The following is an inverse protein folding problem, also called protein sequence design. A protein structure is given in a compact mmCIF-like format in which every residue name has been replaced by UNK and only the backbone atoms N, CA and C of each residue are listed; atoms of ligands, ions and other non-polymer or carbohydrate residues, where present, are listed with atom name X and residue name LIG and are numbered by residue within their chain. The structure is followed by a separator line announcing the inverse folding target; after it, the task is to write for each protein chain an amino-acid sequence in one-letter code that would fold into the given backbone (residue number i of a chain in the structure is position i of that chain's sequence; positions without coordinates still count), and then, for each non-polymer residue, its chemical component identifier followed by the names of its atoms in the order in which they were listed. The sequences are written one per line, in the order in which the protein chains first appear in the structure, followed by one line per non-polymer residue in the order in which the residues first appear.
data_IF_925781608922
#
_entry.id   IF_925781608922
#
_cell.length_a   1.000
_cell.length_b   1.000
_cell.length_c   1.000
_cell.angle_alpha   90.00
_cell.angle_beta   90.00
_cell.angle_gamma   90.00
#
_symmetry.space_group_name_H-M   'P 1'
#
loop_
_entity.id
_entity.type
_entity.pdbx_description
1 polymer ?
#
# COMPACT_ATOMS: atom_id res chain seq x y z
N UNK A 1 22.79 4.27 17.37
CA UNK A 1 23.35 2.39 16.96
C UNK A 1 21.63 2.43 16.40
N UNK A 2 22.28 1.54 15.12
CA UNK A 2 21.31 1.39 14.08
C UNK A 2 20.69 -0.35 15.19
N UNK A 3 20.05 -0.74 15.01
CA UNK A 3 19.35 -2.29 15.18
C UNK A 3 19.51 -2.93 13.57
N UNK A 4 20.11 -3.07 13.55
CA UNK A 4 19.52 -4.41 12.31
C UNK A 4 19.57 -6.32 12.68
N UNK A 5 18.03 -5.47 12.85
CA UNK A 5 17.57 -6.89 13.16
C UNK A 5 16.47 -7.36 11.88
N UNK A 6 16.44 -8.62 12.15
CA UNK A 6 15.43 -9.56 11.46
C UNK A 6 13.87 -9.29 12.36
N UNK A 7 13.00 -8.62 11.69
CA UNK A 7 11.48 -8.98 11.81
C UNK A 7 10.76 -8.67 13.32
N UNK A 8 11.78 -8.90 14.33
CA UNK A 8 11.21 -9.16 15.80
C UNK A 8 11.12 -7.88 16.93
N UNK A 9 11.93 -6.84 16.57
CA UNK A 9 12.06 -5.92 17.44
C UNK A 9 11.77 -4.33 17.40
N UNK A 10 11.19 -4.01 16.47
CA UNK A 10 10.26 -2.48 16.88
C UNK A 10 9.27 -3.12 17.20
N UNK A 11 8.67 -3.42 17.87
CA UNK A 11 7.52 -3.59 18.77
C UNK A 11 6.73 -2.93 18.56
N UNK A 12 5.75 -2.73 19.06
CA UNK A 12 4.11 -2.61 18.69
C UNK A 12 4.25 -0.73 19.32
N UNK A 13 3.56 -0.22 18.46
CA UNK A 13 3.33 1.11 19.13
C UNK A 13 2.15 0.94 19.84
N UNK A 14 2.39 2.59 20.70
CA UNK A 14 1.45 2.47 22.39
C UNK A 14 0.23 2.24 21.78
N UNK A 15 -0.89 1.17 23.26
CA UNK A 15 -1.68 0.93 22.57
C UNK A 15 -2.55 2.25 22.37
N UNK A 16 -2.85 3.09 22.80
CA UNK A 16 -3.36 4.22 22.36
C UNK A 16 -3.41 4.77 20.89
N UNK A 17 -2.55 4.69 20.33
CA UNK A 17 -2.14 4.88 18.90
C UNK A 17 -2.66 4.07 17.68
N UNK A 18 -2.32 2.57 18.43
CA UNK A 18 -3.15 2.13 17.65
C UNK A 18 -4.40 2.02 17.41
N UNK A 19 -5.32 2.16 18.76
CA UNK A 19 -6.68 2.58 18.71
C UNK A 19 -6.95 3.48 17.93
N UNK A 20 -6.40 4.64 18.00
CA UNK A 20 -6.47 6.00 17.10
C UNK A 20 -6.55 5.66 15.61
N UNK A 21 -5.53 4.86 15.55
CA UNK A 21 -5.48 5.00 13.66
C UNK A 21 -6.10 3.64 13.33
N UNK A 22 -6.71 2.50 14.20
CA UNK A 22 -7.53 1.61 13.28
C UNK A 22 -9.08 2.58 13.75
N UNK A 23 -9.14 3.65 14.70
CA UNK A 23 -10.60 3.93 14.62
C UNK A 23 -10.65 5.49 13.40
N UNK A 24 -9.30 5.62 12.99
CA UNK A 24 -9.76 6.61 11.37
C UNK A 24 -9.47 6.13 10.60
N UNK A 25 -9.25 4.61 10.27
CA UNK A 25 -9.77 4.17 8.96
C UNK A 25 -10.85 3.46 9.07
N UNK A 26 -11.36 3.37 10.28
CA UNK A 26 -12.92 2.96 10.45
C UNK A 26 -13.88 4.17 10.00
N UNK A 27 -13.55 5.07 10.84
CA UNK A 27 -14.22 6.55 9.98
C UNK A 27 -13.89 6.72 8.73
N UNK A 28 -13.00 6.80 7.79
CA UNK A 28 -12.58 6.45 6.44
C UNK A 28 -13.31 5.77 5.58
N UNK A 29 -13.73 4.32 5.93
CA UNK A 29 -14.50 3.44 5.37
C UNK A 29 -15.94 3.68 5.76
N UNK A 30 -16.71 4.37 6.63
CA UNK A 30 -17.77 5.36 6.85
C UNK A 30 -18.42 6.10 6.09
N UNK A 31 -17.33 6.67 5.57
CA UNK A 31 -17.53 7.91 5.16
C UNK A 31 -17.56 8.03 3.33
N UNK A 32 -16.30 6.60 2.92
CA UNK A 32 -16.67 5.89 2.10
C UNK A 32 -18.39 5.27 1.76
N UNK A 33 -18.56 4.88 2.74
CA UNK A 33 -20.17 4.18 3.02
C UNK A 33 -21.06 5.31 2.66
N UNK A 34 -21.16 6.09 3.10
CA UNK A 34 -21.94 7.05 3.32
C UNK A 34 -21.84 7.87 1.94
N UNK A 35 -20.95 8.17 1.12
CA UNK A 35 -21.23 9.08 -0.03
C UNK A 35 -21.88 7.84 -1.01
N UNK A 36 -21.42 6.64 -1.20
CA UNK A 36 -21.91 5.69 -1.81
C UNK A 36 -23.31 5.40 -1.84
N UNK A 37 -23.65 5.65 -0.60
CA UNK A 37 -25.37 5.23 -0.07
C UNK A 37 -26.17 7.34 -0.40
N UNK A 38 -25.59 8.05 -0.50
CA UNK A 38 -25.73 9.26 -0.88
C UNK A 38 -26.31 9.98 -2.56
N UNK A 39 -25.29 8.55 -3.19
CA UNK A 39 -25.38 9.04 -4.60
C UNK A 39 -26.64 7.93 -5.15
N UNK A 40 -28.31 7.98 -5.53
CA UNK A 40 -29.45 7.58 -5.71
C UNK A 40 -29.02 7.32 -7.21
N UNK A 41 -28.28 7.38 -7.94
CA UNK A 41 -28.43 6.87 -8.94
C UNK A 41 -27.38 5.87 -9.84
N UNK A 42 -26.38 5.86 -8.85
CA UNK A 42 -25.42 4.42 -8.73
C UNK A 42 -25.51 4.06 -7.96
N UNK A 43 -26.39 3.56 -6.54
CA UNK A 43 -26.79 2.96 -5.41
C UNK A 43 -27.25 1.59 -5.63
N UNK A 44 -27.18 1.02 -6.77
CA UNK A 44 -27.76 -0.39 -7.05
C UNK A 44 -26.67 -1.00 -7.56
N UNK A 45 -25.69 -0.19 -8.56
CA UNK A 45 -24.55 -0.83 -8.81
C UNK A 45 -23.31 -0.52 -7.70
N UNK A 46 -24.01 0.27 -7.07
CA UNK A 46 -22.56 0.44 -6.28
C UNK A 46 -22.86 -0.80 -4.57
N UNK A 47 -23.56 -1.68 -4.70
CA UNK A 47 -24.16 -2.33 -3.46
C UNK A 47 -23.38 -3.71 -3.10
N UNK A 48 -22.28 -3.74 -4.16
CA UNK A 48 -21.06 -4.60 -3.91
C UNK A 48 -20.36 -4.13 -3.30
N UNK A 49 -20.19 -3.47 -3.51
CA UNK A 49 -18.96 -2.19 -3.06
C UNK A 49 -19.39 -1.62 -1.44
N UNK A 50 -20.04 -1.05 -1.38
CA UNK A 50 -20.99 -1.05 -0.08
C UNK A 50 -20.53 -2.16 1.33
N UNK A 51 -21.02 -3.47 0.65
CA UNK A 51 -21.03 -4.41 1.95
C UNK A 51 -19.35 -5.17 1.25
N UNK A 52 -18.53 -4.74 0.69
CA UNK A 52 -16.82 -5.38 0.89
C UNK A 52 -16.20 -3.74 1.91
N UNK A 53 -16.84 -2.91 1.75
CA UNK A 53 -16.46 -1.88 2.64
C UNK A 53 -16.85 -2.47 4.01
N UNK A 54 -18.35 -2.49 4.20
CA UNK A 54 -18.88 -2.80 5.59
C UNK A 54 -17.87 -4.00 6.20
N UNK A 55 -17.88 -5.09 5.15
CA UNK A 55 -17.24 -6.35 5.99
C UNK A 55 -15.79 -5.75 6.48
N UNK A 56 -15.42 -4.95 5.66
CA UNK A 56 -13.73 -5.01 6.25
C UNK A 56 -13.82 -3.57 7.23
N UNK A 57 -14.69 -2.71 7.43
CA UNK A 57 -14.89 -1.86 8.75
C UNK A 57 -15.76 -2.99 9.54
N UNK A 58 -16.11 -3.67 9.62
CA UNK A 58 -16.87 -4.51 10.86
C UNK A 58 -15.26 -5.62 11.22
N UNK A 59 -14.52 -5.61 10.56
CA UNK A 59 -13.53 -6.59 10.34
C UNK A 59 -12.11 -5.64 11.33
N UNK A 60 -11.98 -4.19 10.93
CA UNK A 60 -11.78 -3.22 12.03
C UNK A 60 -11.91 -2.76 13.02
N UNK A 61 -13.43 -2.71 13.61
CA UNK A 61 -14.00 -2.70 14.33
C UNK A 61 -13.98 -3.93 15.76
N UNK A 62 -13.68 -5.19 14.83
CA UNK A 62 -13.91 -6.21 15.81
C UNK A 62 -12.26 -6.27 16.56
N UNK A 63 -11.31 -5.63 15.60
CA UNK A 63 -9.68 -5.63 16.13
C UNK A 63 -9.77 -5.06 16.88
N UNK A 64 -10.39 -3.57 16.95
CA UNK A 64 -10.35 -2.38 18.02
C UNK A 64 -11.00 -2.78 18.77
N UNK A 65 -12.24 -3.54 19.13
CA UNK A 65 -12.33 -4.11 20.52
C UNK A 65 -11.88 -4.90 21.26
N UNK A 66 -11.20 -6.06 20.41
CA UNK A 66 -10.12 -7.03 21.25
C UNK A 66 -8.50 -6.13 21.31
N UNK A 67 -8.61 -4.95 20.77
CA UNK A 67 -7.33 -4.19 21.77
C UNK A 67 -7.65 -3.48 23.02
N UNK A 68 -9.07 -2.82 23.03
CA UNK A 68 -10.11 -2.55 23.61
C UNK A 68 -9.72 -3.32 25.17
N UNK A 69 -10.29 -5.19 24.87
CA UNK A 69 -10.58 -5.82 25.83
C UNK A 69 -8.92 -6.62 26.46
N UNK A 70 -7.94 -6.48 25.56
CA UNK A 70 -7.02 -6.58 25.87
C UNK A 70 -6.22 -6.25 26.91
N UNK A 71 -6.41 -5.20 26.72
CA UNK A 71 -5.74 -3.84 27.72
C UNK A 71 -5.30 -4.02 28.89
N UNK A 72 -6.68 -5.08 29.82
CA UNK A 72 -6.49 -5.05 30.60
C UNK A 72 -5.98 -6.17 31.44
N UNK A 73 -5.15 -7.69 30.73
CA UNK A 73 -4.62 -8.41 30.52
C UNK A 73 -3.22 -8.61 30.36
N UNK A 74 -2.31 -7.80 30.00
CA UNK A 74 -1.40 -7.94 29.91
C UNK A 74 -0.36 -6.63 30.03
N UNK A 75 0.21 -6.09 31.10
CA UNK A 75 1.27 -5.13 31.29
C UNK A 75 2.62 -5.87 30.28
N UNK A 76 2.36 -5.50 29.17
CA UNK A 76 3.61 -5.72 28.17
C UNK A 76 4.41 -4.48 29.00
N UNK A 77 5.83 -5.31 29.32
CA UNK A 77 6.60 -4.05 30.08
C UNK A 77 7.74 -4.12 28.94
N UNK A 78 7.63 -4.43 27.59
CA UNK A 78 8.32 -4.29 26.02
C UNK A 78 8.20 -2.48 25.39
N UNK A 79 9.34 -1.93 25.76
CA UNK A 79 9.14 -0.28 25.09
C UNK A 79 8.60 -0.43 23.94
N UNK A 80 7.67 0.65 23.96
CA UNK A 80 6.80 0.74 22.37
C UNK A 80 8.09 1.47 21.63
N UNK A 81 7.30 2.19 20.38
CA UNK A 81 8.45 2.79 19.33
C UNK A 81 8.87 3.93 19.70
N UNK A 82 7.49 4.67 20.20
CA UNK A 82 7.47 5.87 20.73
C UNK A 82 8.52 6.11 21.92
N UNK A 83 8.81 5.28 23.03
CA UNK A 83 9.93 4.90 23.92
C UNK A 83 11.23 5.28 23.89
N UNK A 84 11.39 4.23 22.30
CA UNK A 84 12.84 4.29 22.21
C UNK A 84 13.49 5.53 21.55
N UNK A 85 12.30 6.44 21.07
CA UNK A 85 12.97 8.00 21.07
C UNK A 85 13.97 7.82 19.02
N UNK A 86 13.25 7.12 18.37
CA UNK A 86 14.25 6.72 17.24
C UNK A 86 13.61 8.17 16.30
N UNK A 87 13.82 8.60 15.60
CA UNK A 87 13.95 10.15 14.91
C UNK A 87 13.90 9.66 13.52
N UNK A 88 14.43 8.76 13.11
CA UNK A 88 14.70 8.36 11.38
C UNK A 88 14.56 6.90 11.07
N UNK A 89 14.16 6.15 10.68
CA UNK A 89 13.58 4.87 10.02
C UNK A 89 14.27 5.20 8.57
N UNK A 90 15.38 3.86 8.27
CA UNK A 90 15.61 3.18 7.11
C UNK A 90 15.12 1.94 6.91
N UNK A 91 14.40 1.18 5.69
CA UNK A 91 14.04 0.56 5.61
C UNK A 91 14.76 -0.11 4.21
N UNK A 92 15.47 -1.27 4.52
CA UNK A 92 15.66 -1.96 3.44
C UNK A 92 15.16 -2.82 2.85
N UNK A 93 14.83 -3.22 1.56
CA UNK A 93 14.40 -4.23 0.98
C UNK A 93 12.66 -3.57 0.74
N UNK A 94 11.95 -2.45 0.64
CA UNK A 94 10.98 -1.64 0.96
C UNK A 94 9.54 -2.25 0.00
N UNK A 95 10.10 -2.67 -0.74
CA UNK A 95 9.26 -3.62 -1.30
C UNK A 95 7.94 -4.82 -0.62
N UNK A 96 8.70 -4.98 0.61
CA UNK A 96 8.09 -5.79 0.91
C UNK A 96 6.75 -5.32 2.10
N UNK A 97 6.76 -4.10 2.09
CA UNK A 97 6.09 -3.16 3.02
C UNK A 97 4.51 -2.61 1.57
N UNK A 98 4.80 -3.15 0.41
CA UNK A 98 3.98 -2.07 -0.82
C UNK A 98 2.45 -2.47 -0.28
N UNK A 99 2.15 -3.86 0.27
CA UNK A 99 0.87 -4.15 0.44
C UNK A 99 -0.25 -3.79 1.09
N UNK A 100 0.01 -2.26 1.84
CA UNK A 100 -0.92 -1.27 3.04
C UNK A 100 -2.26 -1.51 2.67
N UNK A 101 -2.71 -0.98 3.60
CA UNK A 101 -4.38 -0.62 3.33
C UNK A 101 -4.62 0.03 2.47
N UNK A 102 -5.58 -0.39 1.61
CA UNK A 102 -6.24 0.90 0.44
C UNK A 102 -7.45 0.82 0.91
N UNK A 103 -7.88 1.89 1.32
CA UNK A 103 -9.91 2.14 1.21
C UNK A 103 -10.06 2.84 0.26
N UNK A 104 -10.93 1.84 -0.73
CA UNK A 104 -11.63 2.22 -2.13
C UNK A 104 -12.92 1.72 -2.20
N UNK A 105 -13.83 2.30 -3.08
CA UNK A 105 -15.15 2.48 -3.52
C UNK A 105 -14.91 1.32 -5.14
N UNK A 106 -13.71 1.36 -5.64
CA UNK A 106 -13.87 0.25 -6.48
C UNK A 106 -13.85 -0.72 -5.88
N UNK A 107 -15.07 -1.52 -6.44
CA UNK A 107 -15.24 -2.74 -6.27
C UNK A 107 -14.68 -3.97 -7.50
N UNK A 108 -13.99 -4.73 -7.19
CA UNK A 108 -13.59 -6.33 -8.16
C UNK A 108 -12.92 -5.49 -9.10
N UNK A 109 -11.87 -4.74 -9.18
CA UNK A 109 -10.70 -4.12 -9.83
C UNK A 109 -9.77 -4.92 -9.48
N UNK A 110 -9.49 -5.75 -10.49
CA UNK A 110 -8.04 -6.25 -10.04
C UNK A 110 -6.52 -5.38 -9.95
N UNK A 111 -5.46 -5.73 -9.12
CA UNK A 111 -4.78 -4.58 -8.75
C UNK A 111 -5.23 -3.49 -7.49
N UNK A 112 -6.57 -3.49 -7.05
CA UNK A 112 -6.84 -2.83 -6.01
C UNK A 112 -6.72 -3.41 -4.85
N UNK A 113 -5.73 -3.55 -3.96
CA UNK A 113 -5.68 -4.62 -3.24
C UNK A 113 -6.35 -3.75 -1.55
N UNK A 114 -7.54 -4.21 -1.03
CA UNK A 114 -8.21 -4.02 0.03
C UNK A 114 -7.66 -4.71 1.49
N UNK A 115 -7.14 -5.88 1.09
CA UNK A 115 -6.83 -6.82 2.26
C UNK A 115 -5.20 -6.28 3.01
N UNK A 116 -4.71 -5.52 3.63
CA UNK A 116 -3.34 -5.27 3.95
C UNK A 116 -2.39 -6.08 4.96
N UNK A 117 -1.55 -6.46 4.55
CA UNK A 117 -0.34 -7.00 5.04
C UNK A 117 -0.18 -6.56 6.62
N UNK A 118 -0.43 -7.20 7.58
CA UNK A 118 -0.25 -6.74 9.30
C UNK A 118 1.07 -5.90 8.79
N UNK A 119 2.18 -6.30 8.18
CA UNK A 119 3.95 -5.76 8.61
C UNK A 119 3.49 -4.52 7.57
N UNK A 120 2.39 -3.69 7.01
CA UNK A 120 2.28 -2.84 6.17
C UNK A 120 1.78 -1.60 7.00
N UNK A 121 0.86 -2.48 7.43
CA UNK A 121 -0.25 -1.78 8.52
C UNK A 121 1.07 -1.07 9.66
N UNK A 122 1.73 -1.88 10.14
CA UNK A 122 3.10 -1.43 11.55
C UNK A 122 3.66 -0.39 10.50
N UNK A 123 4.38 -0.91 9.53
CA UNK A 123 5.40 0.53 9.21
C UNK A 123 4.75 1.87 8.81
N UNK A 124 3.36 1.40 8.04
CA UNK A 124 2.52 2.62 8.03
C UNK A 124 2.20 3.32 9.40
N UNK A 125 1.95 3.18 10.60
CA UNK A 125 1.64 3.82 11.69
C UNK A 125 3.41 4.24 12.49
N UNK A 126 4.07 3.41 11.81
CA UNK A 126 5.43 4.21 12.37
C UNK A 126 6.01 5.50 11.31
N UNK A 127 5.51 5.24 10.12
CA UNK A 127 5.85 6.32 9.28
C UNK A 127 5.50 7.81 9.63
N UNK A 128 4.46 7.69 9.69
CA UNK A 128 3.19 8.82 10.14
C UNK A 128 3.33 9.32 11.46
N UNK A 129 3.64 8.60 12.41
CA UNK A 129 4.46 9.21 13.40
C UNK A 129 5.98 9.91 13.61
N UNK A 130 6.60 9.03 12.62
CA UNK A 130 7.61 10.33 12.28
C UNK A 130 7.35 11.08 11.57
N UNK A 131 6.45 11.55 10.75
CA UNK A 131 6.44 12.71 9.33
C UNK A 131 5.57 13.11 10.89
N UNK A 132 4.98 13.36 11.74
CA UNK A 132 4.02 14.16 12.71
C UNK A 132 4.51 14.77 13.57
N UNK A 133 5.75 13.81 13.94
CA UNK A 133 6.58 14.55 15.06
C UNK A 133 8.18 14.97 14.18
N UNK A 134 8.47 14.88 13.32
CA UNK A 134 10.34 15.11 12.91
C UNK A 134 9.39 15.33 11.42
N UNK A 135 8.56 15.64 10.81
CA UNK A 135 8.50 16.36 9.61
C UNK A 135 9.23 14.79 8.28
N UNK A 136 8.56 15.34 7.08
CA UNK A 136 8.54 14.67 6.09
C UNK A 136 10.30 14.08 5.63
N UNK A 137 11.47 13.68 6.65
CA UNK A 137 12.80 14.00 5.56
C UNK A 137 13.57 12.55 6.66
N UNK A 138 13.09 12.20 7.75
CA UNK A 138 13.91 11.12 8.34
C UNK A 138 13.37 9.70 8.03
N UNK A 139 12.60 9.35 6.98
CA UNK A 139 12.37 8.14 6.23
C UNK A 139 12.87 8.23 4.94
N UNK A 140 13.80 6.88 4.74
CA UNK A 140 14.30 6.12 4.03
C UNK A 140 14.20 4.73 3.35
N UNK A 141 13.36 4.94 2.37
CA UNK A 141 13.29 3.43 1.72
C UNK A 141 14.15 3.03 0.54
N UNK A 142 14.76 1.59 0.44
CA UNK A 142 15.46 1.05 -0.50
C UNK A 142 14.91 0.27 -0.95
N UNK A 143 14.74 -0.16 -2.40
CA UNK A 143 14.33 -0.69 -2.96
C UNK A 143 14.47 -1.06 -4.01
N UNK A 144 14.72 -2.33 -5.03
CA UNK A 144 14.95 -2.26 -6.94
C UNK A 144 13.88 -2.03 -7.04
N UNK A 145 12.78 -2.74 -7.10
CA UNK A 145 10.64 -2.80 -7.01
C UNK A 145 10.11 -2.11 -6.47
N UNK A 146 10.11 -0.63 -6.45
CA UNK A 146 9.28 0.52 -5.71
C UNK A 146 7.45 -0.26 -6.41
N UNK A 147 7.36 -0.39 -7.61
CA UNK A 147 6.11 -0.76 -7.94
C UNK A 147 6.17 -2.00 -8.83
N UNK A 148 5.83 -3.33 -8.50
CA UNK A 148 5.94 -4.66 -9.51
C UNK A 148 4.64 -5.06 -10.15
N UNK A 149 3.51 -5.44 -9.00
CA UNK A 149 2.01 -5.89 -9.29
C UNK A 149 0.99 -4.87 -9.69
N UNK A 150 0.69 -3.69 -8.84
CA UNK A 150 -0.37 -2.98 -8.82
C UNK A 150 0.29 -1.62 -8.85
N UNK A 151 -0.31 -0.84 -9.29
CA UNK A 151 -0.64 0.76 -9.40
C UNK A 151 -0.47 1.29 -7.95
N UNK A 152 -1.46 0.41 -7.35
CA UNK A 152 -1.76 1.02 -5.84
C UNK A 152 -0.18 0.70 -5.17
N UNK A 153 0.67 0.28 -5.43
CA UNK A 153 1.54 0.03 -4.62
C UNK A 153 2.55 1.59 -4.72
N UNK A 154 2.55 2.43 -5.63
CA UNK A 154 2.67 3.56 -6.27
C UNK A 154 2.56 4.89 -5.10
N UNK A 155 1.21 4.79 -4.67
CA UNK A 155 0.03 5.51 -3.57
C UNK A 155 0.34 4.73 -2.43
N UNK A 156 0.89 4.00 -2.30
CA UNK A 156 1.32 3.06 -0.69
C UNK A 156 2.53 4.01 -0.53
N UNK A 157 3.54 3.85 -1.32
CA UNK A 157 4.74 4.14 -1.51
C UNK A 157 5.01 5.77 -0.84
N UNK A 158 3.68 6.52 -1.64
CA UNK A 158 3.75 8.63 -1.19
C UNK A 158 3.23 8.66 -0.11
N UNK A 159 1.60 7.47 0.81
CA UNK A 159 1.40 7.52 2.03
C UNK A 159 2.63 7.66 3.21
N UNK A 160 4.02 6.59 2.83
CA UNK A 160 4.51 6.30 3.93
C UNK A 160 5.47 7.51 3.89
N UNK A 161 6.00 7.97 2.40
CA UNK A 161 6.99 9.03 2.42
C UNK A 161 6.91 10.47 2.57
N UNK A 162 5.73 10.92 1.95
CA UNK A 162 5.19 12.09 1.37
C UNK A 162 3.80 11.98 1.34
N UNK A 163 3.21 11.81 2.52
CA UNK A 163 1.72 12.39 3.01
C UNK A 163 1.33 13.69 2.43
N UNK A 164 2.43 14.93 2.65
CA UNK A 164 1.66 16.36 2.56
C UNK A 164 1.85 16.24 1.25
N UNK A 165 2.26 15.88 0.22
CA UNK A 165 1.83 15.91 -1.12
C UNK A 165 0.95 15.46 -1.58
N UNK A 166 0.12 14.28 -1.11
CA UNK A 166 -1.03 13.71 -1.10
C UNK A 166 -2.40 14.80 -1.08
N UNK A 167 -2.26 15.07 0.22
CA UNK A 167 -2.94 16.20 1.05
C UNK A 167 -2.95 17.79 0.01
N UNK A 168 -1.63 17.96 -0.22
CA UNK A 168 -1.63 19.39 -0.96
C UNK A 168 -2.22 19.25 -2.30
N UNK A 169 -2.23 18.35 -3.13
CA UNK A 169 -2.63 18.12 -4.31
C UNK A 169 -4.15 17.75 -4.47
N UNK A 170 -4.51 17.50 -3.02
CA UNK A 170 -6.42 16.91 -3.33
C UNK A 170 -6.38 15.20 -3.39
N UNK A 171 -5.27 14.50 -3.43
CA UNK A 171 -5.65 13.39 -3.52
C UNK A 171 -4.71 12.09 -2.16
N UNK A 172 -5.75 12.78 -1.31
CA UNK A 172 -5.62 11.86 -0.03
C UNK A 172 -6.09 10.48 0.43
N UNK A 173 -7.73 10.14 -0.69
CA UNK A 173 -8.39 9.41 -0.88
C UNK A 173 -7.11 7.91 -2.04
N UNK A 174 -7.15 7.19 -2.27
CA UNK A 174 -6.75 6.42 -2.88
C UNK A 174 -7.73 6.50 -4.25
N UNK A 175 -8.85 6.99 -4.17
CA UNK A 175 -9.76 6.92 -5.58
C UNK A 175 -9.64 8.70 -6.04
N UNK A 176 -9.37 9.33 -5.03
CA UNK A 176 -8.79 10.27 -6.12
C UNK A 176 -7.58 10.40 -6.88
N UNK A 177 -6.81 9.90 -6.20
CA UNK A 177 -5.24 9.42 -6.71
C UNK A 177 -5.75 8.54 -8.11
N UNK A 178 -6.88 7.36 -7.90
CA UNK A 178 -6.83 6.10 -8.94
C UNK A 178 -7.48 7.23 -10.12
N UNK A 179 -8.53 8.52 -9.82
CA UNK A 179 -8.83 9.30 -10.88
C UNK A 179 -7.91 9.62 -12.05
N UNK A 180 -7.14 10.43 -11.20
CA UNK A 180 -5.98 10.95 -12.16
C UNK A 180 -5.07 10.35 -12.61
N UNK A 181 -4.86 9.35 -11.86
CA UNK A 181 -3.37 8.80 -12.52
C UNK A 181 -3.94 7.19 -13.01
N UNK A 182 -5.11 6.62 -12.84
CA UNK A 182 -5.13 5.65 -13.62
C UNK A 182 -6.16 5.04 -14.39
N UNK A 183 -6.43 4.06 -15.03
CA UNK A 183 -7.06 3.82 -15.98
C UNK A 183 -7.57 2.18 -15.16
N UNK A 184 -8.95 1.99 -15.44
CA UNK A 184 -9.54 1.11 -15.66
C UNK A 184 -9.70 0.16 -16.54
N UNK A 185 -8.83 -0.64 -17.03
CA UNK A 185 -9.35 -1.64 -18.35
C UNK A 185 -10.02 -2.66 -18.16
N UNK A 186 -10.98 -2.72 -19.06
CA UNK A 186 -12.29 -4.00 -19.01
C UNK A 186 -11.67 -5.08 -20.02
N UNK A 187 -10.97 -6.63 -19.85
CA UNK A 187 -11.01 -7.38 -20.80
C UNK A 187 -11.40 -8.72 -20.38
N UNK A 188 -12.17 -9.04 -22.02
CA UNK A 188 -12.64 -11.05 -21.63
C UNK A 188 -11.36 -11.84 -21.25
N UNK A 189 -11.38 -12.46 -19.62
CA UNK A 189 -10.06 -13.54 -19.64
C UNK A 189 -10.33 -14.56 -19.91
N UNK A 190 -9.84 -15.90 -19.65
CA UNK A 190 -10.31 -17.32 -20.04
C UNK A 190 -11.03 -17.15 -18.42
N UNK A 191 -12.02 -18.24 -18.37
CA UNK A 191 -11.91 -18.61 -17.16
C UNK A 191 -11.10 -20.04 -16.74
N UNK A 192 -10.52 -19.41 -14.98
CA UNK A 192 -9.75 -21.02 -14.32
C UNK A 192 -10.02 -21.87 -14.81
N UNK A 193 -11.34 -22.29 -15.61
CA UNK A 193 -11.96 -23.53 -15.44
C UNK A 193 -11.63 -23.76 -16.73
N UNK A 194 -11.16 -23.08 -17.68
CA UNK A 194 -11.28 -23.20 -19.11
C UNK A 194 -12.99 -23.18 -19.88
N UNK A 195 -13.83 -22.85 -18.96
CA UNK A 195 -15.01 -23.78 -19.47
C UNK A 195 -15.84 -21.90 -19.56
N UNK A 196 -15.23 -20.91 -20.86
CA UNK A 196 -15.41 -20.01 -21.15
C UNK A 196 -15.27 -18.46 -21.10
N UNK A 197 -15.69 -17.08 -21.17
CA UNK A 197 -14.98 -16.32 -21.22
C UNK A 197 -15.68 -15.30 -19.93
N UNK A 198 -14.78 -14.56 -18.60
CA UNK A 198 -15.19 -13.52 -17.96
C UNK A 198 -14.86 -11.87 -18.08
N UNK A 199 -15.90 -11.12 -18.09
CA UNK A 199 -14.99 -9.31 -18.06
C UNK A 199 -14.65 -9.60 -17.05
N UNK A 200 -13.39 -8.85 -16.40
CA UNK A 200 -12.60 -8.64 -15.48
C UNK A 200 -11.99 -7.17 -15.59
N UNK A 201 -12.45 -6.55 -14.80
CA UNK A 201 -11.88 -5.09 -14.69
C UNK A 201 -10.36 -5.11 -13.84
N UNK A 202 -9.37 -4.10 -14.95
CA UNK A 202 -7.87 -4.12 -13.89
C UNK A 202 -7.42 -2.40 -13.99
N UNK A 203 -6.97 -2.24 -12.87
CA UNK A 203 -6.25 -1.08 -13.04
C UNK A 203 -5.22 -0.94 -13.62
N UNK A 204 -4.98 -0.89 -14.72
CA UNK A 204 -3.64 -1.93 -15.32
C UNK A 204 -2.94 -0.42 -16.51
N UNK A 205 -3.43 1.23 -16.53
CA UNK A 205 -2.75 1.98 -17.28
C UNK A 205 -2.57 3.11 -16.19
N UNK A 206 -1.46 4.22 -16.50
CA UNK A 206 -0.99 5.10 -16.08
C UNK A 206 -1.32 5.81 -16.70
N UNK A 207 -2.31 7.33 -16.15
CA UNK A 207 -2.53 8.83 -16.81
C UNK A 207 -1.97 9.45 -16.38
N UNK A 208 -1.92 10.86 -17.13
CA UNK A 208 -0.96 11.89 -16.21
C UNK A 208 0.14 11.60 -15.90
N UNK A 209 1.26 10.66 -16.21
CA UNK A 209 2.61 10.41 -16.29
C UNK A 209 3.42 11.08 -15.51
N UNK A 210 3.77 12.17 -16.52
CA UNK A 210 4.64 13.52 -16.42
C UNK A 210 4.15 14.06 -15.11
N UNK A 211 2.80 14.26 -14.65
CA UNK A 211 2.74 14.80 -13.30
C UNK A 211 3.24 13.66 -12.33
N UNK A 212 2.47 12.66 -12.68
CA UNK A 212 2.98 11.65 -11.49
C UNK A 212 4.46 11.49 -11.17
N UNK A 213 5.53 11.17 -12.02
CA UNK A 213 6.70 11.32 -12.18
C UNK A 213 7.31 12.54 -11.70
N UNK A 214 7.05 13.84 -11.84
CA UNK A 214 6.99 15.00 -10.88
C UNK A 214 6.67 14.81 -9.23
N UNK A 215 5.54 14.08 -8.94
CA UNK A 215 5.90 13.80 -7.93
C UNK A 215 6.62 12.75 -7.24
N UNK A 216 6.65 11.78 -7.94
CA UNK A 216 7.36 10.75 -7.37
C UNK A 216 8.95 11.41 -6.90
N UNK A 217 9.68 12.17 -8.35
CA UNK A 217 11.19 12.90 -8.17
C UNK A 217 11.14 13.85 -6.65
N UNK A 218 9.90 14.51 -6.05
CA UNK A 218 10.39 15.07 -5.16
C UNK A 218 10.51 14.39 -3.85
N UNK A 219 10.46 12.89 -4.12
CA UNK A 219 10.89 12.11 -2.55
C UNK A 219 11.82 10.65 -2.99
N UNK A 220 12.22 10.36 -4.33
CA UNK A 220 12.47 9.69 -4.75
C UNK A 220 13.56 10.10 -5.58
N UNK A 221 15.10 8.69 -5.64
CA UNK A 221 15.77 9.01 -6.05
C UNK A 221 16.10 7.54 -6.92
N UNK A 222 16.11 7.87 -8.24
CA UNK A 222 15.95 6.94 -9.19
C UNK A 222 17.35 6.57 -9.62
N UNK A 223 17.98 5.62 -9.92
CA UNK A 223 19.33 5.01 -10.11
C UNK A 223 19.07 3.62 -11.09
N UNK A 224 18.69 3.85 -12.48
CA UNK A 224 18.92 2.37 -13.29
C UNK A 224 20.25 1.96 -13.27
N UNK A 225 20.34 0.71 -13.78
CA UNK A 225 21.63 -0.11 -13.85
C UNK A 225 22.79 0.96 -14.64
N UNK A 226 22.22 1.45 -16.40
CA UNK A 226 23.10 2.08 -17.13
C UNK A 226 23.70 3.65 -16.15
N UNK A 227 23.02 4.20 -15.34
CA UNK A 227 23.45 4.64 -14.60
C UNK A 227 25.00 4.92 -13.66
N UNK A 228 24.70 3.54 -13.28
CA UNK A 228 25.57 2.94 -11.80
C UNK A 228 26.68 2.48 -12.20
N UNK A 229 27.24 2.30 -13.67
CA UNK A 229 28.32 1.66 -14.58
C UNK A 229 28.88 0.45 -13.69
N UNK A 230 27.89 -0.41 -13.20
CA UNK A 230 28.71 -1.74 -12.07
C UNK A 230 29.02 -2.60 -13.36
N UNK A 231 29.97 -3.02 -12.83
CA UNK A 231 30.77 -4.51 -13.44
C UNK A 231 30.20 -5.08 -13.59
N UNK A 232 29.32 -5.66 -14.54
CA UNK A 232 28.82 -6.94 -14.76
C UNK A 232 29.17 -7.72 -15.53
N UNK A 233 29.75 -9.08 -15.02
CA UNK A 233 30.48 -10.41 -15.94
C UNK A 233 29.52 -10.00 -17.25
N UNK A 234 30.80 -10.23 -18.32
CA UNK A 234 30.27 -10.11 -19.90
C UNK A 234 29.65 -11.52 -19.92
N UNK A 235 28.57 -11.96 -20.30
CA UNK A 235 28.04 -13.31 -20.74
C UNK A 235 28.65 -13.81 -22.19
N UNK A 236 29.09 -14.80 -22.22
CA UNK A 236 29.72 -15.63 -22.52
C UNK A 236 28.32 -15.93 -24.46
N UNK A 237 29.22 -15.15 -25.37
CA UNK A 237 28.72 -14.73 -26.64
C UNK A 237 28.38 -13.60 -26.60
N UNK A 238 27.93 -12.66 -25.82
CA UNK A 238 27.35 -11.30 -25.64
C UNK A 238 25.74 -11.29 -25.39
N UNK A 239 25.57 -12.51 -25.53
CA UNK A 239 24.01 -12.55 -25.31
C UNK A 239 23.04 -13.59 -24.90
N UNK A 240 21.93 -13.21 -23.77
CA UNK A 240 21.55 -14.82 -23.32
C UNK A 240 20.84 -15.48 -24.43
N UNK A 241 21.36 -17.41 -23.84
CA UNK A 241 20.62 -17.85 -24.92
C UNK A 241 19.71 -18.32 -24.44
N UNK A 242 18.48 -18.74 -25.60
CA UNK A 242 16.88 -19.09 -25.37
C UNK A 242 16.87 -20.33 -25.59
N UNK A 243 16.55 -21.30 -24.40
CA UNK A 243 16.50 -22.80 -24.44
C UNK A 243 15.18 -22.97 -24.40
N UNK A 244 14.46 -23.38 -25.86
CA UNK A 244 13.10 -24.05 -25.90
C UNK A 244 12.99 -25.13 -25.27
N UNK A 245 12.20 -25.58 -23.73
CA UNK A 245 11.91 -26.84 -23.81
C UNK A 245 10.59 -26.93 -24.56
N UNK A 246 10.84 -27.86 -25.62
CA UNK A 246 8.67 -28.29 -25.54
C UNK A 246 8.42 -29.59 -24.41
N UNK A 247 6.89 -29.12 -24.04
CA UNK A 247 6.38 -29.69 -23.55
C UNK A 247 6.22 -31.45 -24.30
N UNK A 248 6.77 -32.57 -23.35
CA UNK A 248 6.42 -34.00 -23.81
C UNK A 248 4.56 -33.93 -24.05
N UNK A 249 4.59 -35.10 -25.32
CA UNK A 249 3.34 -35.04 -25.87
C UNK A 249 2.65 -36.45 -24.32
#
# INVERSE_FOLDING_TARGET
YGLVGSEMCIRDRSMEYRKNFIQHEIDAMQNGIDELNGDYRTRANNRSSIKDLEREKKRLETRLQKLIEGSGKAKDTSLTFEQLGFDSLVVDEAHNYKNGLVVSKMNRVSGVQTTPAQKSEDILMKTQYLNENYGEKNIIFATGTPVSNSMTELYIMQRYLRPSLLRNAGLQTFDDWARNFGEVVSKAELKPAGNGYRTKKRFAKFNNVPELMQMFKEFADIRTPDMLNLPVPELEGGKPQTIVARPND
#
